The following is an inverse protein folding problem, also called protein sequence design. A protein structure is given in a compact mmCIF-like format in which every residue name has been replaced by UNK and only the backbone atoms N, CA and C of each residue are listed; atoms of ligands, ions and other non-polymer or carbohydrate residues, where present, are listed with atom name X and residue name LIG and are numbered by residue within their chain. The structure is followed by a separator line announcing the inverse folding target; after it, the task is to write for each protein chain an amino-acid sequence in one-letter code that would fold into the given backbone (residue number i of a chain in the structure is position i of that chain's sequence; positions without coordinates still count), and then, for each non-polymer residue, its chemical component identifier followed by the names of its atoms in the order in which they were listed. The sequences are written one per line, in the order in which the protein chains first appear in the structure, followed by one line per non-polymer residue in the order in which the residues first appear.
data_IF_116752792989
#
_entry.id   IF_116752792989
#
_cell.length_a   1.000
_cell.length_b   1.000
_cell.length_c   1.000
_cell.angle_alpha   90.00
_cell.angle_beta   90.00
_cell.angle_gamma   90.00
#
_symmetry.space_group_name_H-M   'P 1'
#
loop_
_entity.id
_entity.type
_entity.pdbx_description
1 polymer ?
#
# COMPACT_ATOMS: atom_id res chain seq x y z
N UNK A 1 15.30 3.84 8.28
CA UNK A 1 15.34 3.21 9.47
C UNK A 1 16.11 4.14 10.54
N UNK A 2 17.49 4.51 10.15
CA UNK A 2 18.18 4.90 11.00
C UNK A 2 17.75 6.39 11.83
N UNK A 3 16.89 7.32 10.66
CA UNK A 3 16.13 8.60 11.38
C UNK A 3 15.15 8.27 12.27
N UNK A 4 14.29 6.89 12.20
CA UNK A 4 13.35 6.74 13.09
C UNK A 4 13.67 6.02 14.31
N UNK A 5 15.15 5.44 14.42
CA UNK A 5 15.77 5.49 15.85
C UNK A 5 16.10 6.15 16.71
N UNK A 6 16.31 7.54 16.27
CA UNK A 6 16.59 8.90 16.72
C UNK A 6 15.15 9.31 17.62
N UNK A 7 13.89 8.74 17.23
CA UNK A 7 12.80 9.15 18.45
C UNK A 7 12.37 8.57 18.98
N UNK A 8 13.07 8.94 20.46
CA UNK A 8 13.10 8.30 21.90
C UNK A 8 11.79 7.23 21.99
N UNK A 9 10.65 7.33 21.70
CA UNK A 9 9.48 6.77 21.89
C UNK A 9 9.94 5.30 20.83
N UNK A 10 10.19 5.48 19.74
CA UNK A 10 10.18 4.88 18.47
C UNK A 10 11.87 3.36 19.11
N UNK A 11 12.35 4.45 19.45
CA UNK A 11 14.06 3.28 20.02
C UNK A 11 14.14 2.34 18.95
N UNK A 12 14.82 0.81 19.10
CA UNK A 12 15.11 -0.08 18.56
C UNK A 12 13.50 -0.78 17.58
N UNK A 13 12.01 -0.72 18.29
CA UNK A 13 10.95 -0.79 17.62
C UNK A 13 11.33 -1.24 16.02
N UNK A 14 11.75 -0.34 15.04
CA UNK A 14 12.45 -0.25 13.57
C UNK A 14 12.70 -1.91 13.24
N UNK A 15 13.52 -2.50 14.57
CA UNK A 15 14.25 -3.59 14.06
C UNK A 15 14.01 -4.50 14.99
N UNK A 16 12.89 -4.69 15.65
CA UNK A 16 12.43 -5.32 16.33
C UNK A 16 10.73 -5.59 15.93
N UNK A 17 9.97 -5.13 15.27
CA UNK A 17 8.68 -5.03 15.52
C UNK A 17 8.79 -5.59 13.97
N UNK A 18 7.63 -6.72 14.06
CA UNK A 18 7.24 -7.78 12.70
C UNK A 18 6.88 -6.64 11.15
N UNK A 19 6.09 -5.56 12.17
CA UNK A 19 5.44 -4.77 11.30
C UNK A 19 6.28 -3.81 10.54
N UNK A 20 8.31 -3.86 10.51
CA UNK A 20 8.80 -3.40 9.80
C UNK A 20 9.55 -3.98 9.07
N UNK A 21 9.72 -5.84 9.15
CA UNK A 21 10.28 -6.86 8.43
C UNK A 21 9.84 -6.58 7.03
N UNK A 22 8.64 -6.25 6.57
CA UNK A 22 7.58 -6.35 5.35
C UNK A 22 8.38 -5.56 4.31
N UNK A 23 8.92 -4.02 4.42
CA UNK A 23 9.82 -2.85 3.49
C UNK A 23 10.96 -3.51 3.52
N UNK A 24 12.05 -4.46 5.17
CA UNK A 24 13.19 -4.63 4.68
C UNK A 24 13.12 -5.67 3.99
N UNK A 25 12.10 -6.87 3.77
CA UNK A 25 12.58 -7.78 2.53
C UNK A 25 11.94 -7.29 1.38
N UNK A 26 11.04 -6.52 1.31
CA UNK A 26 11.10 -5.61 -0.26
C UNK A 26 12.37 -5.20 -0.74
N UNK A 27 13.14 -4.54 -0.06
CA UNK A 27 14.61 -3.80 0.41
C UNK A 27 15.44 -4.91 -0.53
N UNK A 28 15.43 -6.19 0.63
CA UNK A 28 16.60 -7.08 0.22
C UNK A 28 16.52 -7.75 -1.69
N UNK A 29 14.69 -8.07 -1.55
CA UNK A 29 14.55 -8.04 -2.70
C UNK A 29 14.56 -7.33 -3.99
N UNK A 30 14.73 -6.06 -3.81
CA UNK A 30 15.41 -5.41 -5.14
C UNK A 30 16.80 -5.24 -5.09
N UNK A 31 17.33 -5.38 -4.24
CA UNK A 31 18.68 -5.46 -4.38
C UNK A 31 19.06 -6.70 -4.90
N UNK A 32 18.35 -8.21 -4.67
CA UNK A 32 18.62 -8.90 -5.24
C UNK A 32 18.05 -8.87 -6.71
N UNK A 33 16.90 -8.34 -7.49
CA UNK A 33 16.84 -7.82 -8.62
C UNK A 33 17.76 -6.84 -9.65
N UNK A 34 18.09 -6.18 -8.80
CA UNK A 34 19.29 -5.14 -9.79
C UNK A 34 20.71 -6.11 -9.77
N UNK A 35 20.81 -7.20 -8.72
CA UNK A 35 22.08 -7.72 -9.18
C UNK A 35 22.06 -8.64 -9.94
N UNK A 36 20.88 -9.50 -10.45
CA UNK A 36 20.70 -10.00 -11.65
C UNK A 36 20.51 -9.37 -12.68
N UNK A 37 20.15 -8.24 -13.00
CA UNK A 37 19.91 -7.34 -13.49
C UNK A 37 21.48 -7.38 -14.49
N UNK A 38 22.39 -6.59 -13.40
CA UNK A 38 23.67 -6.44 -13.71
C UNK A 38 24.29 -7.45 -13.93
N UNK A 39 23.96 -8.78 -13.73
CA UNK A 39 24.64 -10.12 -14.43
C UNK A 39 23.90 -10.26 -15.74
N UNK A 40 22.70 -10.10 -15.90
CA UNK A 40 22.16 -9.84 -17.36
C UNK A 40 22.54 -8.91 -18.13
N UNK A 41 23.09 -7.78 -18.47
CA UNK A 41 23.39 -6.97 -18.62
C UNK A 41 25.29 -7.64 -19.09
N UNK A 42 25.97 -7.92 -18.18
CA UNK A 42 27.01 -8.46 -18.34
C UNK A 42 27.19 -9.59 -19.07
N UNK A 43 26.63 -10.49 -19.08
CA UNK A 43 26.76 -11.74 -19.90
C UNK A 43 25.43 -11.95 -21.24
N UNK A 44 24.83 -10.69 -21.61
CA UNK A 44 23.80 -10.94 -22.71
C UNK A 44 22.95 -12.19 -22.71
N UNK A 45 22.45 -12.34 -21.81
CA UNK A 45 21.96 -13.66 -21.37
C UNK A 45 20.15 -13.88 -21.83
N UNK A 46 19.69 -15.18 -21.99
CA UNK A 46 18.35 -15.07 -23.01
C UNK A 46 17.07 -15.12 -21.60
N UNK A 47 16.23 -14.79 -22.42
CA UNK A 47 15.03 -14.16 -21.31
C UNK A 47 15.27 -16.00 -20.32
N UNK A 48 15.00 -16.67 -20.74
CA UNK A 48 15.07 -17.84 -20.08
C UNK A 48 16.28 -18.55 -19.12
N UNK A 49 17.02 -18.03 -19.43
CA UNK A 49 18.64 -17.81 -18.30
C UNK A 49 18.53 -17.03 -17.64
N UNK A 50 17.91 -15.64 -18.03
CA UNK A 50 17.49 -14.77 -16.90
C UNK A 50 16.37 -15.28 -16.01
N UNK A 51 15.71 -15.68 -16.23
CA UNK A 51 14.63 -16.57 -15.23
C UNK A 51 15.60 -17.26 -14.46
N UNK A 52 15.87 -18.30 -14.97
CA UNK A 52 16.89 -19.41 -14.47
C UNK A 52 18.16 -19.05 -13.17
N UNK A 53 18.38 -17.69 -13.28
CA UNK A 53 19.30 -16.96 -12.93
C UNK A 53 18.55 -16.55 -11.86
N UNK A 54 17.29 -15.94 -11.86
CA UNK A 54 16.61 -15.13 -10.80
C UNK A 54 16.57 -16.49 -9.63
N UNK A 55 15.59 -17.46 -9.56
CA UNK A 55 15.62 -18.68 -9.22
C UNK A 55 16.84 -19.16 -8.55
N UNK A 56 17.65 -19.10 -9.05
CA UNK A 56 19.06 -19.82 -8.72
C UNK A 56 19.37 -18.28 -7.57
N UNK A 57 19.55 -17.53 -7.50
CA UNK A 57 19.83 -16.03 -6.57
C UNK A 57 18.81 -16.00 -5.75
N UNK A 58 17.45 -16.43 -5.80
CA UNK A 58 16.70 -15.88 -5.22
C UNK A 58 16.10 -17.04 -4.12
N UNK A 59 16.68 -18.20 -4.68
CA UNK A 59 16.26 -19.47 -3.48
C UNK A 59 17.24 -19.54 -2.34
N UNK A 60 18.51 -19.22 -2.30
CA UNK A 60 19.43 -19.20 -1.50
C UNK A 60 19.19 -18.09 -0.32
N UNK A 61 18.93 -17.06 -1.12
CA UNK A 61 18.69 -15.98 -0.44
C UNK A 61 17.20 -15.81 0.86
N UNK A 62 16.16 -16.44 0.00
CA UNK A 62 15.06 -17.11 0.54
C UNK A 62 15.47 -17.65 2.00
N UNK A 63 16.80 -19.09 1.48
CA UNK A 63 16.90 -19.62 2.42
C UNK A 63 17.58 -19.42 3.51
N UNK A 64 18.64 -18.29 3.34
CA UNK A 64 19.35 -17.47 4.46
C UNK A 64 18.67 -16.88 5.42
N UNK A 65 17.58 -16.20 4.56
CA UNK A 65 16.15 -15.50 5.46
C UNK A 65 15.48 -16.17 6.32
N UNK A 66 14.74 -17.70 5.67
CA UNK A 66 14.44 -18.77 6.67
C UNK A 66 14.99 -19.48 7.93
N UNK A 67 16.52 -18.94 7.40
CA UNK A 67 17.53 -19.72 8.58
C UNK A 67 17.29 -19.07 9.66
N UNK A 68 17.59 -17.35 9.31
CA UNK A 68 17.80 -16.36 10.31
C UNK A 68 16.42 -16.34 10.75
N UNK A 69 15.31 -16.04 10.86
CA UNK A 69 14.51 -16.24 11.44
C UNK A 69 14.00 -17.30 11.93
N UNK A 70 14.04 -18.42 11.66
CA UNK A 70 14.08 -20.03 12.68
C UNK A 70 15.07 -19.73 13.72
N UNK A 71 16.24 -19.06 13.42
CA UNK A 71 17.00 -18.85 14.66
C UNK A 71 16.80 -17.89 15.41
N UNK A 72 16.18 -17.17 15.09
CA UNK A 72 15.70 -15.87 16.20
C UNK A 72 14.55 -15.64 16.55
N UNK A 73 14.16 -17.13 16.04
CA UNK A 73 12.25 -17.42 16.82
C UNK A 73 12.35 -17.69 18.37
N UNK A 74 13.36 -18.49 18.63
CA UNK A 74 13.16 -19.17 19.85
C UNK A 74 14.33 -17.81 20.68
N UNK A 75 14.91 -17.03 20.20
CA UNK A 75 15.35 -15.75 21.46
C UNK A 75 14.74 -14.83 21.85
N UNK A 76 13.31 -14.64 21.04
CA UNK A 76 11.98 -14.02 21.57
C UNK A 76 11.90 -12.64 20.89
N UNK A 77 13.66 -12.25 20.07
CA UNK A 77 14.09 -10.74 19.37
C UNK A 77 13.04 -10.46 18.90
N UNK A 78 12.01 -11.01 17.92
CA UNK A 78 10.94 -10.33 17.25
C UNK A 78 10.01 -10.50 18.19
N UNK A 79 9.36 -9.55 19.05
CA UNK A 79 8.23 -9.05 19.82
C UNK A 79 6.91 -9.37 18.90
N UNK A 80 5.93 -10.41 18.78
CA UNK A 80 5.08 -10.50 18.04
C UNK A 80 3.54 -9.14 17.64
N UNK A 81 3.56 -9.17 16.74
CA UNK A 81 2.42 -8.26 15.99
C UNK A 81 1.97 -7.43 17.35
N UNK A 82 2.06 -6.16 17.32
CA UNK A 82 1.41 -5.11 18.21
C UNK A 82 -0.06 -5.70 18.37
N UNK A 83 -0.68 -5.90 19.35
CA UNK A 83 -1.66 -6.03 19.68
C UNK A 83 -3.03 -5.70 19.22
N UNK A 84 -2.61 -4.15 18.72
CA UNK A 84 -3.69 -2.89 17.59
C UNK A 84 -3.14 -3.88 16.61
N UNK A 85 -2.47 -3.78 15.72
CA UNK A 85 -2.10 -4.20 14.16
C UNK A 85 -2.68 -5.59 14.07
N UNK A 86 -2.78 -6.58 15.15
CA UNK A 86 -3.27 -7.67 14.91
C UNK A 86 -4.59 -7.69 15.10
N UNK A 87 -5.14 -6.69 16.11
CA UNK A 87 -6.66 -6.41 16.05
C UNK A 87 -7.52 -6.01 14.85
N UNK A 88 -6.19 -5.77 13.84
CA UNK A 88 -7.25 -4.88 12.60
C UNK A 88 -7.46 -6.10 11.51
N UNK A 89 -6.56 -7.36 11.46
CA UNK A 89 -6.39 -8.56 10.73
C UNK A 89 -7.58 -9.45 11.27
N UNK A 90 -7.11 -9.73 13.03
CA UNK A 90 -8.21 -10.28 13.47
C UNK A 90 -9.07 -9.62 14.43
N UNK A 91 -10.33 -10.05 14.21
CA UNK A 91 -12.05 -9.55 14.58
C UNK A 91 -11.65 -9.82 15.97
N UNK A 92 -11.13 -9.06 17.08
CA UNK A 92 -11.08 -9.56 18.38
C UNK A 92 -12.76 -10.23 18.65
N UNK A 93 -12.94 -11.10 19.00
CA UNK A 93 -14.28 -11.76 20.18
C UNK A 93 -14.34 -10.89 20.75
N UNK A 94 -15.62 -10.41 20.73
CA UNK A 94 -16.01 -9.34 22.15
C UNK A 94 -15.46 -9.73 23.26
N UNK A 95 -14.79 -8.26 23.88
CA UNK A 95 -14.08 -8.94 25.33
C UNK A 95 -14.79 -9.21 26.45
N UNK A 96 -15.68 -9.02 26.19
CA UNK A 96 -17.12 -9.55 27.33
C UNK A 96 -17.21 -8.24 28.11
N UNK A 97 -16.34 -7.29 28.16
CA UNK A 97 -16.79 -5.90 28.88
C UNK A 97 -17.47 -4.77 28.25
N UNK A 98 -18.71 -4.25 28.43
CA UNK A 98 -19.38 -3.77 27.63
C UNK A 98 -18.97 -2.21 27.70
N UNK A 99 -18.23 -1.55 28.46
CA UNK A 99 -17.42 -0.82 28.32
C UNK A 99 -16.23 -0.70 27.27
N UNK A 100 -15.45 -1.17 27.11
CA UNK A 100 -14.49 -1.92 25.87
C UNK A 100 -15.40 -1.91 24.82
N UNK A 101 -16.01 -2.47 24.37
CA UNK A 101 -17.09 -2.77 23.30
C UNK A 101 -17.73 -1.95 22.92
N UNK A 102 -18.47 -0.30 23.96
CA UNK A 102 -19.45 0.53 23.11
C UNK A 102 -18.41 1.51 23.07
N UNK A 103 -17.27 1.34 23.32
CA UNK A 103 -16.51 2.64 22.77
C UNK A 103 -16.37 2.27 21.14
N UNK A 104 -16.91 3.60 20.40
CA UNK A 104 -17.33 3.42 19.24
C UNK A 104 -16.36 3.04 17.77
N UNK A 105 -14.69 3.09 18.22
CA UNK A 105 -13.52 2.67 17.90
C UNK A 105 -13.68 1.48 16.69
N UNK A 106 -14.14 0.62 17.84
CA UNK A 106 -14.55 -0.65 17.20
C UNK A 106 -15.86 -1.11 16.27
N UNK A 107 -16.56 0.08 16.25
CA UNK A 107 -17.48 0.12 15.06
C UNK A 107 -17.21 0.10 13.64
N UNK A 108 -17.64 -0.96 12.99
CA UNK A 108 -17.52 -0.67 11.80
C UNK A 108 -17.78 0.80 10.65
N UNK A 109 -17.05 1.47 10.17
CA UNK A 109 -18.02 2.32 9.27
C UNK A 109 -19.05 2.12 7.99
N UNK A 110 -20.16 3.14 9.06
CA UNK A 110 -21.21 2.72 7.97
C UNK A 110 -21.38 3.68 6.64
N UNK A 111 -22.12 3.10 5.79
CA UNK A 111 -22.40 4.09 4.80
C UNK A 111 -22.18 5.05 4.62
N UNK A 112 -23.28 5.60 5.44
CA UNK A 112 -23.70 7.44 5.79
C UNK A 112 -22.50 7.55 6.67
N UNK A 113 -21.46 7.36 7.53
CA UNK A 113 -20.66 7.70 7.62
C UNK A 113 -19.42 7.97 6.39
N UNK A 114 -19.20 7.54 5.43
CA UNK A 114 -18.73 7.99 4.30
C UNK A 114 -19.22 8.47 3.63
N UNK A 115 -20.46 8.74 3.15
CA UNK A 115 -21.26 10.09 2.75
C UNK A 115 -21.00 11.09 3.45
N UNK A 116 -20.93 11.50 4.71
CA UNK A 116 -20.88 12.51 5.36
C UNK A 116 -19.18 12.90 5.35
N UNK A 117 -18.12 11.93 5.30
CA UNK A 117 -16.49 12.72 5.06
C UNK A 117 -16.46 12.93 3.81
N UNK A 118 -16.93 12.22 3.06
CA UNK A 118 -16.11 12.68 1.64
C UNK A 118 -17.17 13.39 0.79
N UNK A 119 -18.69 13.47 1.12
CA UNK A 119 -19.31 14.41 0.50
C UNK A 119 -19.30 13.95 -1.39
N UNK A 120 -18.99 15.06 -1.76
CA UNK A 120 -19.43 14.55 -3.41
C UNK A 120 -18.26 13.83 -4.01
N UNK A 121 -16.85 13.78 -3.45
CA UNK A 121 -15.76 12.82 -3.43
C UNK A 121 -16.31 11.63 -4.00
N UNK A 122 -17.13 11.07 -2.84
CA UNK A 122 -17.37 9.75 -2.20
C UNK A 122 -17.57 8.74 -3.87
N UNK A 123 -18.63 9.94 -4.73
CA UNK A 123 -19.40 9.87 -5.97
C UNK A 123 -18.27 9.37 -6.87
N UNK A 124 -17.17 10.38 -6.79
CA UNK A 124 -16.44 10.68 -7.85
C UNK A 124 -15.26 9.25 -7.75
N UNK A 125 -14.64 9.24 -6.80
CA UNK A 125 -13.77 8.49 -6.40
C UNK A 125 -13.55 7.19 -7.26
N UNK A 126 -14.86 6.33 -7.14
CA UNK A 126 -14.85 5.07 -8.19
C UNK A 126 -14.52 5.26 -9.49
N UNK A 127 -15.23 6.01 -10.12
CA UNK A 127 -14.94 6.68 -11.90
C UNK A 127 -13.11 6.64 -11.86
N UNK A 128 -12.56 7.79 -10.70
CA UNK A 128 -10.99 8.13 -10.72
C UNK A 128 -10.05 6.66 -10.61
N UNK A 129 -10.53 5.39 -9.32
CA UNK A 129 -10.00 4.28 -9.44
C UNK A 129 -9.95 3.36 -11.03
N UNK A 130 -11.36 2.93 -11.51
CA UNK A 130 -11.51 2.87 -12.75
C UNK A 130 -10.82 3.57 -13.75
N UNK A 131 -10.20 5.20 -13.98
CA UNK A 131 -9.67 5.74 -14.83
C UNK A 131 -8.09 5.12 -15.06
N UNK A 132 -7.77 5.34 -13.45
CA UNK A 132 -6.28 4.64 -13.45
C UNK A 132 -6.09 3.47 -13.58
N UNK A 133 -7.26 2.18 -13.42
CA UNK A 133 -6.87 1.02 -13.77
C UNK A 133 -6.65 1.08 -15.11
N UNK A 134 -7.40 1.47 -16.20
CA UNK A 134 -7.37 1.52 -17.61
C UNK A 134 -5.67 1.99 -17.72
N UNK A 135 -5.09 3.34 -17.14
CA UNK A 135 -4.03 3.59 -17.81
C UNK A 135 -3.06 3.00 -16.44
N UNK A 136 -2.32 1.93 -16.76
CA UNK A 136 -1.26 1.19 -16.39
C UNK A 136 0.26 2.37 -16.29
N UNK A 137 0.12 3.00 -15.83
CA UNK A 137 1.41 3.39 -14.81
C UNK A 137 2.26 3.43 -13.60
N UNK A 138 3.38 3.43 -13.74
CA UNK A 138 3.50 3.29 -12.12
C UNK A 138 3.19 3.91 -10.56
N UNK A 139 2.81 5.46 -11.17
CA UNK A 139 1.98 6.51 -10.34
C UNK A 139 0.13 6.06 -10.13
N UNK A 140 -0.05 5.41 -11.15
CA UNK A 140 -1.31 4.82 -10.92
C UNK A 140 -1.54 3.77 -10.25
N UNK A 141 -0.50 2.84 -10.55
CA UNK A 141 -0.51 1.52 -9.73
C UNK A 141 -0.49 1.54 -8.51
N UNK A 142 0.71 2.59 -7.98
CA UNK A 142 0.80 3.18 -6.23
C UNK A 142 -0.42 3.39 -5.64
N UNK A 143 -1.44 4.32 -6.99
CA UNK A 143 -2.55 5.12 -6.36
C UNK A 143 -4.08 4.32 -6.36
N UNK A 144 -3.66 3.20 -7.08
CA UNK A 144 -4.95 2.60 -7.09
C UNK A 144 -4.82 1.28 -5.52
N UNK A 145 -3.36 0.73 -5.48
CA UNK A 145 -2.71 0.04 -4.57
C UNK A 145 -3.15 0.42 -2.91
N UNK A 146 -3.13 1.99 -2.94
CA UNK A 146 -3.18 2.98 -2.00
C UNK A 146 -4.65 3.02 -1.62
N UNK A 147 -5.43 3.16 -2.22
CA UNK A 147 -6.83 3.30 -2.49
C UNK A 147 -7.97 1.70 -2.06
N UNK A 148 -7.36 0.54 -2.63
CA UNK A 148 -7.48 -0.43 -1.81
C UNK A 148 -7.44 -0.76 -0.28
N UNK A 149 -6.15 -0.88 -0.08
CA UNK A 149 -5.80 -0.89 1.46
C UNK A 149 -6.25 0.15 1.97
N UNK A 150 -6.51 1.28 1.49
CA UNK A 150 -7.22 2.49 2.68
C UNK A 150 -8.73 1.93 3.13
N UNK A 151 -9.33 1.76 2.07
CA UNK A 151 -10.58 1.11 1.69
C UNK A 151 -10.75 -0.49 2.47
N UNK A 152 -10.04 -0.97 2.62
CA UNK A 152 -10.10 -2.07 3.62
C UNK A 152 -9.80 -1.98 4.64
N UNK A 153 -8.79 -1.03 5.28
CA UNK A 153 -8.85 -0.67 6.71
C UNK A 153 -10.04 0.22 7.38
N UNK A 154 -10.20 1.09 6.44
CA UNK A 154 -11.77 2.09 6.45
C UNK A 154 -12.92 0.89 7.10
N UNK A 155 -12.71 0.13 6.17
CA UNK A 155 -14.17 -0.88 6.37
C UNK A 155 -14.12 -1.54 7.56
N UNK A 156 -12.81 -1.65 8.16
CA UNK A 156 -12.69 -2.73 9.95
C UNK A 156 -12.66 -1.33 11.14
N UNK A 157 -12.43 -0.08 10.69
CA UNK A 157 -12.37 0.76 11.72
C UNK A 157 -12.79 2.25 11.55
N UNK A 158 -13.81 2.83 11.58
CA UNK A 158 -14.11 3.81 11.41
C UNK A 158 -13.57 4.91 11.47
N UNK A 159 -12.83 4.84 12.34
CA UNK A 159 -11.19 6.11 12.82
C UNK A 159 -10.64 6.07 11.06
N UNK A 160 -10.11 4.45 10.27
CA UNK A 160 -9.06 4.82 9.75
C UNK A 160 -9.95 5.27 8.10
N UNK A 161 -10.87 5.80 8.32
CA UNK A 161 -11.47 7.06 6.93
C UNK A 161 -10.60 7.93 6.62
N UNK A 162 -9.73 8.45 7.83
CA UNK A 162 -8.75 9.60 7.43
C UNK A 162 -7.65 9.46 6.45
N UNK A 163 -7.42 7.94 6.32
CA UNK A 163 -6.48 7.19 5.22
C UNK A 163 -7.11 7.51 4.22
N UNK A 164 -8.14 7.46 4.20
CA UNK A 164 -9.06 6.91 3.06
C UNK A 164 -9.08 8.69 2.23
N UNK A 165 -9.47 9.76 3.23
CA UNK A 165 -9.23 11.07 2.73
C UNK A 165 -8.14 11.54 1.70
N UNK A 166 -6.84 11.32 1.59
CA UNK A 166 -5.94 11.78 0.75
C UNK A 166 -6.11 10.99 -0.97
N UNK A 167 -6.28 9.39 -0.59
CA UNK A 167 -6.47 8.98 -1.43
C UNK A 167 -7.39 9.05 -2.40
N UNK A 168 -8.90 9.16 -1.83
CA UNK A 168 -9.60 9.57 -2.46
C UNK A 168 -10.07 11.01 -2.84
N UNK A 169 -9.15 12.11 -2.50
CA UNK A 169 -9.33 13.48 -3.23
C UNK A 169 -7.92 13.07 -4.51
N UNK A 170 -7.11 12.55 -4.41
CA UNK A 170 -6.18 12.32 -5.60
C UNK A 170 -6.63 11.69 -6.30
N UNK A 171 -8.02 10.50 -6.14
CA UNK A 171 -8.68 9.73 -7.28
C UNK A 171 -9.71 11.12 -7.97
N UNK A 172 -10.19 11.38 -6.92
CA UNK A 172 -11.74 12.57 -7.32
C UNK A 172 -10.32 13.46 -8.20
N UNK A 173 -9.61 13.98 -8.18
CA UNK A 173 -8.61 15.25 -9.14
C UNK A 173 -8.17 14.56 -10.05
N UNK A 174 -8.02 12.93 -10.21
CA UNK A 174 -7.40 12.53 -11.33
C UNK A 174 -8.87 12.58 -12.41
N UNK A 175 -9.92 12.19 -11.68
CA UNK A 175 -10.71 12.11 -12.48
C UNK A 175 -11.51 13.35 -13.12
N UNK A 176 -11.53 14.44 -12.17
CA UNK A 176 -11.51 15.33 -12.90
C UNK A 176 -10.90 16.04 -13.65
N UNK A 177 -9.38 15.99 -13.43
CA UNK A 177 -8.37 16.28 -14.42
C UNK A 177 -8.87 15.98 -15.74
N UNK A 178 -8.66 14.54 -16.05
CA UNK A 178 -9.18 13.49 -17.20
C UNK A 178 -10.24 14.32 -17.95
N UNK A 179 -11.85 14.70 -17.23
CA UNK A 179 -13.05 15.01 -17.90
C UNK A 179 -12.52 16.60 -18.30
N UNK A 180 -11.41 17.20 -17.56
CA UNK A 180 -11.43 18.61 -18.26
C UNK A 180 -10.62 18.30 -18.89
N UNK A 181 -9.72 17.80 -19.48
CA UNK A 181 -8.52 17.89 -20.48
C UNK A 181 -9.57 17.44 -21.35
N UNK A 182 -10.64 16.50 -21.30
CA UNK A 182 -11.21 16.18 -22.46
C UNK A 182 -12.28 17.08 -22.97
N UNK A 183 -12.39 17.93 -22.04
CA UNK A 183 -13.77 19.18 -22.59
C UNK A 183 -12.98 20.25 -23.10
N UNK A 184 -11.94 20.95 -22.78
CA UNK A 184 -11.15 21.86 -22.76
C UNK A 184 -10.47 21.93 -24.11
N UNK A 185 -9.67 20.45 -24.23
CA UNK A 185 -9.11 20.25 -25.33
C UNK A 185 -9.74 19.84 -26.78
N UNK A 186 -10.99 19.63 -26.57
CA UNK A 186 -12.15 19.22 -27.60
C UNK A 186 -13.16 20.55 -27.92
N UNK A 187 -13.13 20.94 -27.12
CA UNK A 187 -13.91 22.57 -27.05
C UNK A 187 -12.47 23.29 -28.35
N UNK A 188 -11.51 23.50 -28.03
CA UNK A 188 -10.48 23.95 -28.31
C UNK A 188 -10.12 24.10 -29.68
N UNK A 189 -10.01 22.42 -29.84
CA UNK A 189 -9.77 22.09 -31.15
C UNK A 189 -10.88 21.95 -31.96
N UNK A 190 -12.25 21.88 -31.50
CA UNK A 190 -13.50 22.67 -32.53
C UNK A 190 -13.00 23.79 -32.85
N UNK A 191 -13.22 24.93 -31.62
CA UNK A 191 -13.31 26.46 -32.13
C UNK A 191 -11.77 26.83 -33.15
N UNK A 192 -10.76 25.92 -32.88
CA UNK A 192 -9.77 25.76 -33.97
C UNK A 192 -9.96 25.63 -34.70
N UNK A 193 -10.67 24.28 -35.09
CA UNK A 193 -11.29 23.88 -36.37
C UNK A 193 -11.79 24.45 -36.99
N UNK A 194 -12.54 25.52 -36.56
CA UNK A 194 -13.42 25.96 -37.00
C UNK A 194 -13.47 27.26 -38.02
N UNK A 195 -11.59 27.45 -37.05
CA UNK A 195 -11.09 29.08 -37.74
C UNK A 195 -10.31 28.50 -39.11
N UNK A 196 -10.46 27.70 -39.80
CA UNK A 196 -9.63 27.27 -41.10
C UNK A 196 -10.63 26.83 -42.07
#
# INVERSE_FOLDING_TARGET
TFGATRVPPVGMAPLKSLEQLAPMLVFFGLQLLEYVEVQRRKRKLSWMQVQLLRLKVAAPAAGVLVLIAALLYPTGYFGPLSSRVRSLFVKHTRTGNPLVDSVAEHQPANEQAYQHYLHNIYDIAPYGFLFSLIRFTDANLFLVLYALVAYYFSNKMARLIILLGPVASALGGAAIGIAFDQLLLRVAQRAAGAAI
#
